data_IF_299192783834
#
_entry.id   IF_299192783834
#
_cell.length_a   1.000
_cell.length_b   1.000
_cell.length_c   1.000
_cell.angle_alpha   90.00
_cell.angle_beta   90.00
_cell.angle_gamma   90.00
#
_symmetry.space_group_name_H-M   'P 1'
#
loop_
_entity.id
_entity.type
_entity.pdbx_description
1 polymer ?
#
# COMPACT_ATOMS: atom_id res chain seq x y z
N UNK A 1 5.19 -14.50 13.68
CA UNK A 1 4.01 -14.76 13.33
C UNK A 1 3.65 -15.09 15.04
N UNK A 2 3.92 -16.48 15.19
CA UNK A 2 3.48 -17.27 16.39
C UNK A 2 4.31 -16.26 17.43
N UNK A 3 5.62 -16.06 17.99
CA UNK A 3 5.73 -15.46 18.88
C UNK A 3 5.85 -13.86 19.49
N UNK A 4 4.41 -13.18 18.37
CA UNK A 4 3.72 -12.28 18.96
C UNK A 4 2.45 -11.87 18.26
N UNK A 5 1.58 -13.27 17.94
CA UNK A 5 0.63 -13.86 17.85
C UNK A 5 -0.08 -12.75 16.22
N UNK A 6 0.52 -12.46 15.66
CA UNK A 6 0.27 -11.53 14.66
C UNK A 6 -0.67 -11.98 13.70
N UNK A 7 -1.57 -11.51 13.05
CA UNK A 7 -2.54 -11.96 12.18
C UNK A 7 -2.00 -11.68 10.56
N UNK A 8 -1.46 -10.69 10.60
CA UNK A 8 -0.87 -9.96 9.47
C UNK A 8 0.45 -9.63 9.66
N UNK A 9 1.55 -9.73 8.80
CA UNK A 9 3.21 -9.54 9.06
C UNK A 9 3.45 -9.40 7.84
N UNK A 10 4.34 -7.99 7.45
CA UNK A 10 4.72 -7.57 6.21
C UNK A 10 6.32 -7.64 6.26
N UNK A 11 6.80 -6.74 5.56
CA UNK A 11 8.03 -5.95 6.14
C UNK A 11 8.72 -5.13 4.67
N UNK A 12 9.85 -4.86 4.76
CA UNK A 12 10.43 -3.33 3.52
C UNK A 12 11.18 -4.30 2.58
N UNK A 13 11.03 -3.76 1.29
CA UNK A 13 11.21 -3.62 -0.03
C UNK A 13 12.75 -3.03 -0.36
N UNK A 14 13.48 -3.32 -1.23
CA UNK A 14 14.49 -2.32 -1.81
C UNK A 14 14.01 -2.61 -3.38
N UNK A 15 14.02 -1.94 -4.18
CA UNK A 15 13.54 -1.29 -5.38
C UNK A 15 15.05 -0.79 -6.40
N UNK A 16 14.79 -1.87 -7.39
CA UNK A 16 15.93 -1.65 -8.46
C UNK A 16 15.16 -1.44 -9.95
N UNK A 17 16.37 -1.01 -10.82
CA UNK A 17 15.29 -0.76 -12.70
C UNK A 17 15.99 -2.09 -13.41
N UNK A 18 17.32 -2.21 -13.40
CA UNK A 18 17.98 -3.40 -14.17
C UNK A 18 18.60 -3.96 -13.50
N UNK A 19 19.55 -4.51 -12.78
CA UNK A 19 20.43 -4.98 -11.82
C UNK A 19 19.91 -5.04 -10.38
N UNK A 20 19.60 -6.20 -10.13
CA UNK A 20 19.31 -6.12 -8.31
C UNK A 20 19.70 -6.34 -7.46
N UNK A 21 21.24 -6.23 -8.14
CA UNK A 21 22.18 -5.53 -6.92
C UNK A 21 22.55 -4.30 -6.74
N UNK A 22 21.95 -3.31 -7.83
CA UNK A 22 21.84 -2.08 -8.01
C UNK A 22 20.70 -1.17 -7.20
N UNK A 23 20.82 -1.56 -6.01
CA UNK A 23 19.62 -0.14 -5.21
C UNK A 23 18.76 0.82 -5.60
N UNK A 24 18.06 1.08 -6.06
CA UNK A 24 17.99 2.80 -6.23
C UNK A 24 17.54 3.35 -4.99
N UNK A 25 15.74 2.34 -4.68
CA UNK A 25 15.42 3.05 -3.85
C UNK A 25 14.79 2.28 -2.21
N UNK A 26 14.01 2.47 -1.51
CA UNK A 26 13.86 1.38 -0.41
C UNK A 26 12.17 2.11 -0.32
N UNK A 27 11.32 1.16 -0.01
CA UNK A 27 10.22 1.54 0.64
C UNK A 27 10.06 0.77 2.01
N UNK A 28 10.15 1.38 3.16
CA UNK A 28 9.82 1.18 4.22
C UNK A 28 8.53 1.47 4.69
N UNK A 29 8.09 0.48 6.07
CA UNK A 29 6.66 0.85 5.85
C UNK A 29 6.77 0.98 7.63
N UNK A 30 5.81 1.44 7.99
CA UNK A 30 5.64 1.24 9.90
C UNK A 30 5.67 -0.06 10.31
N UNK A 31 6.52 -0.47 11.49
CA UNK A 31 6.74 -1.72 12.06
C UNK A 31 5.66 -2.46 12.98
N UNK A 32 5.07 -1.02 14.17
CA UNK A 32 4.22 -1.12 14.82
C UNK A 32 2.79 -1.23 14.77
N UNK A 33 1.43 -1.92 15.36
CA UNK A 33 0.35 -2.06 14.88
C UNK A 33 -0.47 -0.72 14.70
N UNK A 34 0.27 0.16 15.69
CA UNK A 34 -0.88 1.69 16.28
C UNK A 34 -0.24 2.43 14.36
N UNK A 35 0.61 2.35 14.29
CA UNK A 35 1.19 3.11 13.25
C UNK A 35 1.03 2.60 11.99
N UNK A 36 0.56 0.90 12.04
CA UNK A 36 0.43 0.61 10.58
C UNK A 36 -1.25 0.70 10.45
N UNK A 37 -2.29 1.14 11.70
CA UNK A 37 -3.47 1.40 11.52
C UNK A 37 -3.63 2.45 11.20
N UNK A 38 -2.60 3.62 11.71
CA UNK A 38 -2.99 5.14 11.47
C UNK A 38 -2.61 5.50 9.89
N UNK A 39 -1.28 4.42 9.09
CA UNK A 39 -1.24 5.18 8.36
C UNK A 39 -1.69 4.02 6.89
N UNK A 40 -2.15 2.90 6.82
CA UNK A 40 -3.33 2.36 5.99
C UNK A 40 -4.57 2.94 6.00
N UNK A 41 -5.02 4.33 6.39
CA UNK A 41 -5.80 4.94 6.25
C UNK A 41 -5.53 6.24 5.23
N UNK A 42 -4.16 6.45 5.07
CA UNK A 42 -3.86 7.08 3.76
C UNK A 42 -3.21 6.48 2.94
N UNK A 43 -2.33 5.45 3.07
CA UNK A 43 -1.66 4.85 2.29
C UNK A 43 -0.98 3.20 2.42
N UNK A 44 -0.94 2.50 1.65
CA UNK A 44 -0.88 1.26 1.83
C UNK A 44 0.68 0.79 3.28
N UNK A 45 0.20 0.73 4.37
CA UNK A 45 1.04 -0.05 5.31
C UNK A 45 2.05 -1.17 5.30
N UNK A 46 1.85 -2.29 3.84
CA UNK A 46 1.86 -3.16 3.56
C UNK A 46 2.67 -3.45 1.90
N UNK A 47 3.70 -4.26 1.78
CA UNK A 47 4.29 -4.67 1.15
C UNK A 47 3.60 -5.68 0.55
N UNK A 48 3.27 -5.90 -0.72
CA UNK A 48 1.72 -7.12 -0.88
C UNK A 48 2.58 -8.60 -1.14
N UNK A 49 3.59 -8.14 -1.83
CA UNK A 49 4.58 -9.26 -2.02
C UNK A 49 5.82 -9.92 -0.70
N UNK A 50 5.66 -9.09 0.51
CA UNK A 50 5.97 -9.70 1.53
C UNK A 50 5.09 -10.32 2.89
N UNK A 51 4.04 -9.74 2.44
CA UNK A 51 2.68 -10.17 2.88
C UNK A 51 3.02 -11.89 3.83
N UNK A 52 2.70 -12.33 4.93
CA UNK A 52 1.98 -13.87 5.35
C UNK A 52 1.13 -13.03 6.48
N UNK A 53 -0.33 -13.75 6.45
CA UNK A 53 -1.24 -13.47 7.10
C UNK A 53 -2.06 -15.27 7.41
N UNK A 54 -2.68 -14.97 8.67
CA UNK A 54 -3.39 -16.20 8.65
C UNK A 54 -4.84 -16.34 8.11
N UNK A 55 -5.02 -17.65 7.38
CA UNK A 55 -6.15 -17.82 6.67
C UNK A 55 -7.39 -17.32 7.00
N UNK A 56 -7.45 -17.93 8.39
CA UNK A 56 -8.80 -17.35 9.11
C UNK A 56 -9.18 -16.57 9.57
N UNK A 57 -8.03 -15.76 9.47
CA UNK A 57 -8.59 -13.89 9.71
C UNK A 57 -8.79 -13.28 7.94
N UNK A 58 -7.96 -13.96 7.00
CA UNK A 58 -8.68 -13.49 5.76
C UNK A 58 -9.88 -13.73 5.41
N UNK A 59 -10.80 -15.00 5.90
CA UNK A 59 -11.85 -15.53 5.24
C UNK A 59 -12.94 -14.87 6.37
N UNK A 60 -12.54 -14.18 7.80
CA UNK A 60 -13.13 -13.54 8.71
C UNK A 60 -13.84 -12.19 8.25
N UNK A 61 -12.05 -11.87 7.42
CA UNK A 61 -12.14 -10.46 6.46
C UNK A 61 -13.12 -9.80 5.66
N UNK A 62 -13.44 -11.44 5.21
CA UNK A 62 -14.78 -11.52 3.64
C UNK A 62 -13.55 -11.69 2.18
N UNK A 63 -12.13 -11.84 2.72
CA UNK A 63 -11.25 -12.58 1.67
C UNK A 63 -10.95 -10.93 0.91
N UNK A 64 -10.74 -11.50 -0.59
CA UNK A 64 -10.20 -10.12 -1.74
C UNK A 64 -11.51 -10.47 -2.25
N UNK A 65 -11.60 -8.66 -2.73
CA UNK A 65 -12.86 -8.53 -3.51
C UNK A 65 -12.48 -8.44 -4.89
N UNK A 66 -13.20 -9.64 -5.35
CA UNK A 66 -13.21 -9.54 -7.68
C UNK A 66 -13.61 -8.24 -7.59
N UNK A 67 -12.78 -7.43 -9.08
CA UNK A 67 -12.88 -6.75 -9.74
C UNK A 67 -12.57 -4.81 -9.26
N UNK A 68 -11.94 -4.94 -8.03
CA UNK A 68 -11.54 -3.79 -7.49
C UNK A 68 -9.98 -3.62 -7.75
N UNK A 69 -10.21 -2.32 -8.20
CA UNK A 69 -8.34 -1.71 -7.79
C UNK A 69 -8.28 -1.45 -6.41
N UNK A 70 -6.62 -1.48 -5.60
CA UNK A 70 -6.37 -1.85 -4.33
C UNK A 70 -7.24 -2.75 -3.92
N UNK A 71 -7.39 -4.03 -4.40
CA UNK A 71 -8.36 -5.30 -3.19
C UNK A 71 -7.38 -5.46 -2.18
N UNK A 72 -6.04 -5.59 -2.27
CA UNK A 72 -5.36 -5.70 -1.27
C UNK A 72 -5.49 -4.65 0.33
N UNK A 73 -5.58 -3.53 -0.49
CA UNK A 73 -5.51 -2.32 0.57
C UNK A 73 -6.57 -2.17 1.14
N UNK A 74 -7.92 -2.62 0.75
CA UNK A 74 -9.08 -2.91 1.47
C UNK A 74 -9.03 -4.33 2.14
N UNK A 75 -8.79 -5.18 1.19
CA UNK A 75 -8.60 -6.78 2.33
C UNK A 75 -7.92 -6.11 3.95
N UNK A 76 -6.53 -5.33 4.11
CA UNK A 76 -6.31 -5.41 5.08
C UNK A 76 -6.73 -4.44 6.08
N UNK A 77 -7.45 -3.22 5.27
CA UNK A 77 -8.23 -2.40 6.58
C UNK A 77 -9.60 -3.14 6.81
N UNK A 78 -9.96 -4.31 6.30
CA UNK A 78 -10.89 -4.97 6.78
C UNK A 78 -10.48 -6.49 7.67
N UNK A 79 -9.71 -7.03 7.50
CA UNK A 79 -8.57 -7.51 8.66
C UNK A 79 -8.42 -6.79 9.79
N UNK A 80 -8.55 -5.62 9.84
CA UNK A 80 -7.79 -4.44 10.84
C UNK A 80 -8.82 -4.54 11.29
N UNK A 81 -10.49 -3.70 11.04
CA UNK A 81 -12.08 -4.11 11.46
C UNK A 81 -11.96 -5.08 11.85
N UNK A 82 -11.70 -6.14 11.40
CA UNK A 82 -12.14 -7.50 11.56
C UNK A 82 -11.10 -7.84 13.50
N UNK A 83 -10.30 -7.11 13.83
CA UNK A 83 -9.74 -7.34 14.92
C UNK A 83 -8.27 -7.72 15.00
N UNK A 84 -7.70 -8.00 13.42
CA UNK A 84 -6.46 -8.27 13.03
C UNK A 84 -5.02 -7.77 13.84
N UNK A 85 -4.25 -8.77 14.61
CA UNK A 85 -3.28 -8.11 15.24
C UNK A 85 -2.22 -7.90 14.16
N UNK A 86 -1.54 -6.57 13.28
CA UNK A 86 -0.31 -6.13 12.36
C UNK A 86 0.64 -6.27 13.05
N UNK A 87 1.69 -6.57 11.85
CA UNK A 87 2.64 -5.84 12.28
C UNK A 87 4.23 -5.84 10.61
N UNK A 88 5.17 -5.30 10.65
CA UNK A 88 6.15 -5.39 9.91
C UNK A 88 7.59 -5.52 10.62
N UNK A 89 8.03 -6.37 10.15
CA UNK A 89 9.32 -6.76 10.24
C UNK A 89 10.47 -5.53 9.66
N UNK A 90 11.28 -4.88 11.11
CA UNK A 90 12.15 -3.55 10.18
C UNK A 90 13.47 -4.94 9.36
N UNK A 91 13.25 -5.14 8.67
CA UNK A 91 14.11 -5.97 7.72
C UNK A 91 14.09 -5.98 6.13
N UNK A 92 14.55 -5.74 4.49
CA UNK A 92 14.22 -6.12 3.60
C UNK A 92 13.82 -7.56 3.28
N UNK A 93 12.41 -7.73 2.85
CA UNK A 93 12.43 -8.90 2.78
C UNK A 93 12.33 -9.54 1.49
N UNK A 94 11.92 -8.67 0.59
CA UNK A 94 11.79 -8.53 -1.30
C UNK A 94 12.78 -7.57 -1.77
N UNK A 95 13.39 -7.80 -2.76
CA UNK A 95 13.99 -6.95 -4.02
C UNK A 95 13.10 -6.87 -5.10
N UNK A 96 12.56 -5.56 -5.39
CA UNK A 96 11.55 -5.65 -6.43
C UNK A 96 11.85 -4.37 -7.80
N UNK A 97 11.76 -5.24 -9.16
CA UNK A 97 11.76 -4.32 -10.26
C UNK A 97 10.59 -2.80 -10.68
N UNK A 98 11.13 -1.95 -10.82
CA UNK A 98 10.25 -1.15 -10.87
C UNK A 98 10.56 -0.45 -12.46
N UNK A 99 9.82 0.31 -13.13
CA UNK A 99 10.28 0.46 -14.34
C UNK A 99 8.88 1.17 -14.81
N UNK A 100 9.27 2.20 -16.08
CA UNK A 100 8.68 3.37 -16.57
C UNK A 100 7.02 2.89 -17.00
N UNK A 101 6.98 1.38 -16.99
CA UNK A 101 5.77 1.15 -16.97
C UNK A 101 4.86 0.74 -15.93
N UNK A 102 5.53 0.91 -14.27
CA UNK A 102 4.74 0.48 -13.30
C UNK A 102 4.43 2.47 -13.06
N UNK A 103 5.09 3.30 -13.74
CA UNK A 103 4.56 4.60 -13.33
C UNK A 103 3.78 5.29 -13.97
N UNK A 104 3.50 4.39 -15.52
CA UNK A 104 2.50 4.83 -16.44
C UNK A 104 1.22 4.46 -15.92
N UNK A 105 0.61 3.25 -15.46
CA UNK A 105 -0.09 2.55 -14.72
C UNK A 105 -0.91 3.29 -14.02
N UNK A 106 -0.06 4.13 -13.10
CA UNK A 106 -0.49 4.75 -11.96
C UNK A 106 -0.75 6.23 -12.63
N UNK A 107 -0.94 6.68 -13.93
CA UNK A 107 -1.60 7.36 -14.52
C UNK A 107 -2.71 8.12 -14.78
N UNK A 108 -3.33 8.77 -15.35
CA UNK A 108 -4.32 9.91 -16.33
C UNK A 108 -5.84 9.04 -15.46
N UNK A 109 -6.76 9.75 -16.26
CA UNK A 109 -7.99 9.94 -15.40
C UNK A 109 -8.78 8.88 -15.31
N UNK A 110 -8.30 7.50 -15.93
CA UNK A 110 -8.96 5.65 -15.82
C UNK A 110 -8.31 5.88 -14.34
N UNK A 111 -7.27 5.47 -13.95
CA UNK A 111 -6.69 5.27 -12.95
C UNK A 111 -6.84 6.11 -12.07
N UNK A 112 -6.71 7.65 -11.66
CA UNK A 112 -7.80 7.93 -10.76
C UNK A 112 -8.90 7.76 -10.38
N UNK A 113 -9.99 7.05 -11.38
CA UNK A 113 -11.17 6.81 -11.49
C UNK A 113 -11.27 5.51 -10.54
N UNK A 114 -10.30 4.79 -10.81
CA UNK A 114 -10.60 3.58 -10.25
C UNK A 114 -9.84 3.94 -8.63
N UNK A 115 -8.66 4.33 -8.44
CA UNK A 115 -8.34 4.55 -7.12
C UNK A 115 -9.65 5.80 -6.01
N UNK A 116 -10.42 6.16 -6.81
CA UNK A 116 -11.59 7.45 -6.15
C UNK A 116 -12.27 5.92 -5.47
N UNK A 117 -13.09 5.35 -6.27
CA UNK A 117 -13.98 4.37 -6.18
C UNK A 117 -13.56 3.09 -5.15
N UNK A 118 -12.04 2.72 -5.14
CA UNK A 118 -11.57 2.16 -3.80
C UNK A 118 -11.61 2.81 -2.43
N UNK A 119 -11.05 3.96 -2.56
CA UNK A 119 -11.21 5.05 -1.48
C UNK A 119 -12.71 5.20 -1.29
N UNK A 120 -13.70 5.22 -1.94
CA UNK A 120 -15.01 5.57 -1.73
C UNK A 120 -15.35 4.30 -0.69
N UNK A 121 -15.44 3.49 -1.28
CA UNK A 121 -15.32 2.17 -0.51
C UNK A 121 -14.97 1.97 1.22
N UNK A 122 -13.85 2.29 0.71
CA UNK A 122 -13.06 2.72 2.16
C UNK A 122 -14.28 3.41 3.25
N UNK A 123 -14.44 4.59 2.86
CA UNK A 123 -15.16 5.30 3.14
C UNK A 123 -17.26 4.97 3.79
N UNK A 124 -17.06 4.47 2.90
CA UNK A 124 -18.22 4.38 2.84
C UNK A 124 -18.46 2.75 4.29
N UNK A 125 -18.00 2.16 4.35
CA UNK A 125 -17.12 0.94 5.43
C UNK A 125 -17.27 1.90 6.87
N UNK A 126 -16.53 2.91 6.36
CA UNK A 126 -16.34 3.88 7.88
C UNK A 126 -14.71 3.35 8.15
N UNK A 127 -13.93 2.84 7.44
CA UNK A 127 -13.02 2.63 7.44
C UNK A 127 -11.67 3.92 7.93
N UNK A 128 -11.90 4.59 6.98
CA UNK A 128 -11.14 6.01 6.71
C UNK A 128 -12.62 6.91 7.13
N UNK A 129 -11.89 8.44 7.14
CA UNK A 129 -12.56 9.48 6.81
C UNK A 129 -13.24 10.35 6.24
N UNK A 130 -14.29 11.10 6.06
CA UNK A 130 -14.37 12.03 5.12
C UNK A 130 -12.86 13.10 4.35
N UNK A 131 -12.14 13.30 5.57
CA UNK A 131 -10.96 14.32 5.43
C UNK A 131 -9.91 13.05 4.16
N UNK A 132 -9.88 12.05 5.69
CA UNK A 132 -8.74 10.64 4.92
C UNK A 132 -8.91 10.43 3.34
N UNK A 133 -10.00 10.52 3.10
CA UNK A 133 -10.79 10.58 1.32
C UNK A 133 -10.42 11.64 0.57
N UNK A 134 -10.56 12.98 1.06
CA UNK A 134 -10.45 13.96 0.37
C UNK A 134 -9.23 14.67 0.29
N UNK A 135 -8.12 14.40 1.40
CA UNK A 135 -6.77 14.12 1.33
C UNK A 135 -6.22 13.73 -0.08
N UNK A 136 -6.62 11.91 0.29
CA UNK A 136 -6.01 11.41 -0.30
C UNK A 136 -6.21 10.93 -1.93
N UNK A 137 -7.74 11.50 -2.33
CA UNK A 137 -8.21 11.78 -3.79
C UNK A 137 -7.66 13.02 -4.27
N UNK A 138 -7.42 14.14 -3.61
CA UNK A 138 -6.82 14.87 -3.63
C UNK A 138 -5.08 14.92 -4.21
N UNK A 139 -4.36 14.23 -3.21
CA UNK A 139 -2.98 14.03 -3.52
C UNK A 139 -2.80 13.02 -4.79
N UNK A 140 -3.80 11.85 -5.15
CA UNK A 140 -3.94 11.13 -5.77
C UNK A 140 -4.34 11.95 -7.84
N UNK A 141 -4.81 13.13 -7.35
CA UNK A 141 -4.89 13.98 -8.68
C UNK A 141 -4.19 14.22 -9.22
N UNK A 142 -3.14 14.61 -8.58
CA UNK A 142 -1.84 15.79 -8.90
C UNK A 142 -1.33 14.70 -9.36
N UNK A 143 -0.72 13.66 -8.55
CA UNK A 143 0.27 12.94 -9.01
C UNK A 143 -0.81 12.06 -10.58
N UNK A 144 -1.49 11.48 -10.55
CA UNK A 144 -2.05 10.62 -11.97
C UNK A 144 -2.22 11.85 -13.28
N UNK A 145 -2.15 12.85 -12.84
CA UNK A 145 -2.81 14.49 -13.68
C UNK A 145 -1.43 14.54 -13.98
N UNK A 146 -0.22 14.43 -13.53
CA UNK A 146 1.13 15.28 -14.12
C UNK A 146 1.55 14.42 -15.04
N UNK A 147 2.95 15.06 -15.60
CA UNK A 147 3.80 14.01 -16.59
C UNK A 147 4.34 12.93 -16.05
N UNK A 148 4.28 12.04 -17.01
CA UNK A 148 4.89 11.02 -16.41
C UNK A 148 6.44 10.94 -15.70
N UNK A 149 7.03 11.81 -16.01
CA UNK A 149 8.28 12.30 -15.82
C UNK A 149 8.38 12.77 -14.36
N UNK A 150 7.33 13.88 -14.43
CA UNK A 150 7.27 14.13 -13.19
C UNK A 150 6.77 13.26 -11.94
N UNK A 151 5.81 12.32 -12.43
CA UNK A 151 5.36 11.45 -11.57
C UNK A 151 6.44 10.74 -10.92
N UNK A 152 7.18 10.04 -12.10
CA UNK A 152 8.26 9.02 -11.82
C UNK A 152 9.27 9.99 -10.74
N UNK A 153 9.62 11.28 -10.61
CA UNK A 153 10.53 12.04 -9.53
C UNK A 153 9.97 12.08 -8.42
N UNK A 154 8.23 12.25 -7.81
CA UNK A 154 7.31 12.03 -6.93
C UNK A 154 7.87 10.87 -6.23
N UNK A 155 7.55 10.01 -7.33
CA UNK A 155 7.87 8.44 -6.45
C UNK A 155 8.98 8.18 -6.27
N UNK A 156 10.54 8.55 -7.05
CA UNK A 156 11.34 7.79 -6.77
C UNK A 156 12.34 8.73 -5.76
N UNK A 157 11.90 10.20 -5.70
CA UNK A 157 12.64 11.39 -4.44
C UNK A 157 12.11 11.69 -3.44
N UNK A 158 10.50 11.67 -3.23
CA UNK A 158 9.34 11.92 -2.39
C UNK A 158 9.20 10.75 -1.36
N UNK A 159 8.75 9.95 -2.50
CA UNK A 159 7.79 9.08 -1.58
C UNK A 159 9.01 7.31 -0.81
N UNK A 160 10.17 7.26 -1.46
CA UNK A 160 11.13 6.66 -1.22
C UNK A 160 12.31 7.39 -0.62
N UNK A 161 12.67 6.47 0.39
CA UNK A 161 13.41 6.56 0.89
C UNK A 161 15.06 6.58 0.36
N UNK A 162 15.93 7.16 -0.21
CA UNK A 162 17.07 6.98 -0.37
C UNK A 162 17.75 6.72 0.31
N UNK A 163 19.25 5.30 -0.09
CA UNK A 163 20.56 5.04 0.22
C UNK A 163 20.65 6.25 1.28
#
# INVERSE_FOLDING_TARGET
>A
MEKEDLDLLGGHIAEFIDNPDEIVSYRRVPTQHADIVAYQRMRSAFNHMTVMFKKDMVLKAGNYEDGLYMEDDLLWLNMIAAGAKTGNLDQILCKVRVGAGMFERRGGLRYLKLYRQARQRMLERGQISYMEYAKSVAIQAIVALCPGFVRQFIFVKLLRKRK
#
